data_IF_943981889748
#
_entry.id   IF_943981889748
#
_cell.length_a   1.000
_cell.length_b   1.000
_cell.length_c   1.000
_cell.angle_alpha   90.00
_cell.angle_beta   90.00
_cell.angle_gamma   90.00
#
_symmetry.space_group_name_H-M   'P 1'
#
loop_
_entity.id
_entity.type
_entity.pdbx_description
1 polymer ?
#
# COMPACT_ATOMS: atom_id res chain seq x y z
N UNK A 1 -10.68 12.23 -7.56
CA UNK A 1 -10.26 12.54 -5.97
C UNK A 1 -8.79 13.80 -6.59
N UNK A 2 -9.45 14.80 -6.33
CA UNK A 2 -8.27 15.70 -7.40
C UNK A 2 -6.87 16.54 -6.38
N UNK A 3 -7.03 16.01 -4.78
CA UNK A 3 -6.86 17.01 -3.95
C UNK A 3 -5.78 15.76 -3.62
N UNK A 4 -4.21 16.00 -3.62
CA UNK A 4 -2.99 15.06 -2.85
C UNK A 4 -3.08 14.99 -1.26
N UNK A 5 -3.46 16.06 -1.31
CA UNK A 5 -3.29 17.09 0.25
C UNK A 5 -4.30 15.94 1.62
N UNK A 6 -5.61 15.99 0.72
CA UNK A 6 -6.46 15.30 1.44
C UNK A 6 -6.86 13.52 1.15
N UNK A 7 -6.22 13.07 0.41
CA UNK A 7 -6.29 11.52 0.46
C UNK A 7 -4.76 11.37 0.81
N UNK A 8 -3.94 12.28 0.91
CA UNK A 8 -2.60 11.93 1.94
C UNK A 8 -3.13 11.51 3.62
N UNK A 9 -3.58 12.86 3.89
CA UNK A 9 -4.17 13.08 5.20
C UNK A 9 -4.63 11.57 5.62
N UNK A 10 -5.83 11.51 5.01
CA UNK A 10 -6.53 10.33 5.40
C UNK A 10 -5.86 8.64 5.35
N UNK A 11 -4.87 8.25 3.99
CA UNK A 11 -4.40 7.58 4.18
C UNK A 11 -3.59 7.06 4.91
N UNK A 12 -2.87 7.86 5.17
CA UNK A 12 -1.48 7.90 6.24
C UNK A 12 -1.86 7.78 7.30
N UNK A 13 -3.00 8.10 7.95
CA UNK A 13 -4.04 8.43 9.29
C UNK A 13 -4.02 6.84 9.53
N UNK A 14 -4.98 6.33 8.19
CA UNK A 14 -5.55 5.33 8.14
C UNK A 14 -4.60 3.81 8.42
N UNK A 15 -3.37 3.73 7.46
CA UNK A 15 -2.34 3.22 7.64
C UNK A 15 -1.22 2.89 8.92
N UNK A 16 -1.25 4.56 9.58
CA UNK A 16 -0.32 4.69 10.62
C UNK A 16 -0.71 4.50 11.79
N UNK A 17 -2.37 5.44 11.98
CA UNK A 17 -2.76 5.29 13.26
C UNK A 17 -3.81 4.79 13.49
N UNK A 18 -4.49 3.36 12.88
CA UNK A 18 -5.29 2.43 13.10
C UNK A 18 -5.03 1.01 12.55
N UNK A 19 -4.20 0.77 13.23
CA UNK A 19 -3.58 -0.82 13.16
C UNK A 19 -4.72 -1.93 13.08
N UNK A 20 -5.80 -1.71 14.25
CA UNK A 20 -6.52 -2.59 14.52
C UNK A 20 -7.72 -2.75 13.40
N UNK A 21 -7.92 -1.93 11.92
CA UNK A 21 -8.59 -2.21 11.04
C UNK A 21 -7.43 -2.12 10.05
N UNK A 22 -6.39 -1.47 9.72
CA UNK A 22 -5.56 -1.63 9.28
C UNK A 22 -5.05 -3.49 8.53
N UNK A 23 -4.78 -3.87 10.02
CA UNK A 23 -4.10 -5.42 9.64
C UNK A 23 -5.81 -6.33 10.03
N UNK A 24 -6.68 -5.70 9.84
CA UNK A 24 -8.18 -6.55 10.19
C UNK A 24 -7.51 -8.19 9.34
N UNK A 25 -7.80 -9.14 10.23
CA UNK A 25 -7.78 -10.28 10.00
C UNK A 25 -8.14 -10.80 8.59
N UNK A 26 -9.74 -10.11 7.99
CA UNK A 26 -9.76 -10.22 6.46
C UNK A 26 -8.55 -9.74 5.84
N UNK A 27 -8.14 -9.08 6.18
CA UNK A 27 -7.51 -8.32 5.07
C UNK A 27 -7.86 -7.39 3.97
N UNK A 28 -8.96 -6.56 4.05
CA UNK A 28 -9.88 -5.42 3.91
C UNK A 28 -9.24 -4.12 3.63
N UNK A 29 -8.05 -3.77 4.88
CA UNK A 29 -7.38 -2.51 4.84
C UNK A 29 -6.25 -2.18 3.81
N UNK A 30 -5.19 -4.14 3.70
CA UNK A 30 -4.41 -4.30 2.84
C UNK A 30 -5.04 -3.86 0.91
N UNK A 31 -6.35 -4.68 0.73
CA UNK A 31 -6.98 -4.35 -0.32
C UNK A 31 -7.13 -2.57 -0.43
N UNK A 32 -7.73 -2.11 0.70
CA UNK A 32 -7.98 -0.90 0.43
C UNK A 32 -7.00 0.18 -0.07
N UNK A 33 -6.09 -0.14 0.45
CA UNK A 33 -4.77 0.67 0.98
C UNK A 33 -4.01 0.36 -0.78
N UNK A 34 -4.07 -0.75 -1.19
CA UNK A 34 -3.77 -1.03 -2.43
C UNK A 34 -4.74 -0.60 -4.00
N UNK A 35 -5.39 -0.17 -3.49
CA UNK A 35 -6.24 0.41 -4.59
C UNK A 35 -6.14 1.72 -4.65
N UNK A 36 -5.96 2.16 -3.23
CA UNK A 36 -5.68 3.19 -3.43
C UNK A 36 -4.30 3.88 -3.52
N UNK A 37 -3.09 3.05 -3.47
CA UNK A 37 -1.82 3.27 -4.36
C UNK A 37 -2.04 3.14 -5.29
N UNK A 38 -2.50 2.06 -6.50
CA UNK A 38 -2.60 1.87 -7.67
C UNK A 38 -3.13 3.77 -8.37
N UNK A 39 -5.39 4.12 -7.90
CA UNK A 39 -4.97 5.12 -8.25
C UNK A 39 -4.55 6.71 -7.86
N UNK A 40 -3.22 6.46 -6.55
CA UNK A 40 -2.56 7.81 -6.68
C UNK A 40 -1.23 7.69 -7.16
N UNK A 41 -1.16 6.80 -7.63
CA UNK A 41 0.30 6.38 -8.73
C UNK A 41 -0.01 6.48 -10.10
N UNK A 42 -1.47 7.31 -10.66
CA UNK A 42 -1.41 7.65 -11.54
C UNK A 42 -1.75 9.14 -11.64
N UNK A 43 -1.77 9.66 -10.44
CA UNK A 43 -1.41 10.69 -10.50
C UNK A 43 -0.45 11.84 -9.98
N UNK A 44 0.33 10.86 -9.12
CA UNK A 44 1.22 11.59 -8.37
C UNK A 44 1.92 10.34 -7.57
N UNK A 45 2.93 9.66 -8.20
CA UNK A 45 3.72 8.73 -8.01
C UNK A 45 4.65 8.55 -6.63
N UNK A 46 5.49 9.79 -6.52
CA UNK A 46 5.80 9.80 -5.28
C UNK A 46 5.11 9.82 -4.35
N UNK A 47 3.89 10.66 -3.95
CA UNK A 47 2.64 9.90 -3.08
C UNK A 47 2.13 8.58 -2.87
N UNK A 48 2.10 8.31 -3.92
CA UNK A 48 1.82 6.59 -3.77
C UNK A 48 3.27 5.54 -3.38
N UNK A 49 4.20 6.89 -4.15
CA UNK A 49 6.04 5.59 -3.00
C UNK A 49 5.76 5.39 -1.62
N UNK A 50 4.85 6.92 -0.87
CA UNK A 50 5.21 6.82 0.59
C UNK A 50 4.26 6.39 1.01
N UNK A 51 3.36 5.89 0.43
CA UNK A 51 1.78 5.29 0.80
C UNK A 51 2.05 4.06 0.87
N UNK A 52 2.49 3.45 -0.44
CA UNK A 52 2.74 2.06 -0.35
C UNK A 52 4.01 1.32 0.65
N UNK A 53 4.67 2.21 1.25
CA UNK A 53 5.98 1.86 2.36
C UNK A 53 5.34 1.05 3.46
N UNK A 54 3.98 1.49 3.73
CA UNK A 54 3.05 1.03 4.83
C UNK A 54 3.10 -0.60 5.07
N UNK A 55 3.45 -0.80 3.34
CA UNK A 55 3.69 -2.67 3.70
C UNK A 55 4.87 -3.02 3.90
N UNK A 56 6.14 -2.06 4.00
CA UNK A 56 7.55 -2.49 4.00
C UNK A 56 7.68 -3.40 5.57
N UNK A 57 6.87 -3.37 6.70
CA UNK A 57 6.76 -3.98 7.59
C UNK A 57 6.43 -5.65 7.73
N UNK A 58 5.82 -5.98 6.67
CA UNK A 58 5.06 -6.95 6.00
C UNK A 58 6.00 -8.19 7.05
N UNK A 59 7.39 -8.39 6.73
CA UNK A 59 7.73 -9.58 7.46
C UNK A 59 7.59 -9.59 8.92
N UNK A 60 7.42 -8.56 9.62
CA UNK A 60 7.45 -8.77 11.15
C UNK A 60 5.62 -8.91 11.74
N UNK A 61 4.54 -9.31 10.78
CA UNK A 61 3.10 -9.86 10.95
C UNK A 61 3.98 -11.64 11.22
N UNK A 62 2.27 -12.20 11.59
CA UNK A 62 2.45 -13.66 11.59
C UNK A 62 2.06 -13.83 9.79
N UNK A 63 2.08 -15.18 9.78
CA UNK A 63 1.81 -15.41 8.42
C UNK A 63 0.73 -16.00 7.76
N UNK A 64 -0.39 -15.42 8.72
CA UNK A 64 -1.63 -15.30 7.61
C UNK A 64 -1.46 -13.64 7.09
N UNK A 65 -1.55 -12.70 8.09
CA UNK A 65 -1.03 -11.64 7.40
C UNK A 65 -0.07 -10.68 6.59
N UNK A 66 1.16 -12.02 6.70
CA UNK A 66 2.16 -11.62 6.07
C UNK A 66 1.91 -12.31 4.49
N UNK A 67 1.20 -13.28 4.24
CA UNK A 67 0.97 -13.51 3.05
C UNK A 67 -0.66 -12.75 2.57
N UNK A 68 -1.34 -12.18 3.06
CA UNK A 68 -2.26 -11.25 2.58
C UNK A 68 -1.99 -9.85 2.33
N UNK A 69 -0.73 -9.42 2.86
CA UNK A 69 0.25 -8.16 2.56
C UNK A 69 1.08 -8.51 1.19
N UNK A 70 1.45 -9.75 1.28
CA UNK A 70 2.20 -10.07 -0.09
C UNK A 70 0.99 -10.32 -1.14
N UNK A 71 0.39 -10.76 -1.25
CA UNK A 71 -1.05 -10.89 -1.89
C UNK A 71 -0.87 -9.47 -2.45
N UNK A 72 -1.27 -8.27 -2.11
CA UNK A 72 -1.24 -6.87 -2.30
C UNK A 72 -0.13 -6.62 -3.06
N UNK A 73 1.33 -6.43 -2.79
CA UNK A 73 1.90 -6.27 -3.33
C UNK A 73 2.22 -6.71 -4.41
N UNK A 74 2.41 -8.12 -4.55
CA UNK A 74 2.76 -8.50 -6.28
C UNK A 74 0.76 -8.30 -7.11
N UNK A 75 0.22 -7.63 -6.40
CA UNK A 75 -1.01 -6.94 -7.35
C UNK A 75 -0.74 -5.61 -7.46
N UNK A 76 -0.23 -4.94 -6.97
CA UNK A 76 0.60 -3.88 -7.10
C UNK A 76 2.00 -3.94 -8.23
N UNK A 77 2.84 -4.29 -7.83
CA UNK A 77 3.95 -4.78 -9.24
C UNK A 77 3.57 -5.75 -10.17
N UNK A 78 2.20 -6.27 -10.43
CA UNK A 78 1.85 -6.82 -11.92
C UNK A 78 0.97 -5.42 -11.99
N UNK A 79 0.77 -4.64 -11.91
CA UNK A 79 -0.47 -3.77 -12.43
C UNK A 79 0.24 -2.96 -13.67
N UNK A 80 -0.59 -2.83 -15.27
CA UNK A 80 -0.21 -1.99 -15.84
C UNK A 80 0.18 -0.12 -15.68
N UNK A 81 0.91 0.03 -16.16
CA UNK A 81 1.54 1.45 -16.01
C UNK A 81 1.88 1.95 -14.37
N UNK A 82 2.47 0.89 -13.64
CA UNK A 82 3.05 1.38 -12.73
C UNK A 82 4.06 1.99 -12.58
N UNK A 83 4.35 3.10 -12.05
CA UNK A 83 5.51 4.48 -11.68
C UNK A 83 6.37 3.52 -11.47
N UNK A 84 8.11 4.26 -11.82
CA UNK A 84 9.12 3.68 -11.26
C UNK A 84 8.95 3.91 -9.92
N UNK A 85 9.10 4.60 -9.26
CA UNK A 85 8.67 4.89 -7.71
C UNK A 85 7.82 3.93 -6.92
N UNK A 86 6.82 3.71 -7.47
CA UNK A 86 6.09 2.16 -6.71
C UNK A 86 7.04 1.30 -7.04
N UNK A 87 7.20 1.09 -7.58
CA UNK A 87 8.03 -0.21 -8.38
C UNK A 87 9.07 -0.73 -7.19
N UNK A 88 9.74 0.51 -7.63
CA UNK A 88 11.30 0.27 -6.62
C UNK A 88 11.30 -0.28 -5.11
N UNK A 89 9.71 0.64 -4.74
CA UNK A 89 9.59 0.09 -3.16
C UNK A 89 8.76 -1.06 -2.92
N UNK A 90 7.88 -1.62 -3.93
CA UNK A 90 7.52 -2.55 -3.97
C UNK A 90 8.47 -4.26 -4.73
N UNK A 91 9.36 -4.02 -5.59
CA UNK A 91 10.12 -4.80 -5.69
C UNK A 91 11.25 -5.11 -4.34
N UNK A 92 11.61 -3.68 -3.49
CA UNK A 92 12.38 -3.86 -2.35
C UNK A 92 11.36 -4.55 -1.36
N UNK A 93 10.47 -4.61 -1.22
CA UNK A 93 9.85 -4.97 -0.38
C UNK A 93 9.61 -6.72 -0.34
N UNK A 94 9.38 -7.11 -1.58
CA UNK A 94 8.71 -8.55 -1.67
C UNK A 94 10.66 -9.14 -2.35
N UNK A 95 11.46 -8.15 -2.45
CA UNK A 95 12.99 -9.17 -2.30
C UNK A 95 13.61 -9.09 -0.80
#
# INVERSE_FOLDING_TARGET
MKNPNRFRSLINIFSAKNPTYFHAKDGRGYQFLAEQVLAMDALNPQTAARVVSAFNQWKHYDVARRALMQAQLKRIIASPGLSKDVYEIVSRSLG
#
